data_IF_720548571820
#
_entry.id   IF_720548571820
#
_cell.length_a   1.000
_cell.length_b   1.000
_cell.length_c   1.000
_cell.angle_alpha   90.00
_cell.angle_beta   90.00
_cell.angle_gamma   90.00
#
_symmetry.space_group_name_H-M   'P 1'
#
loop_
_entity.id
_entity.type
_entity.pdbx_description
1 polymer ?
#
# COMPACT_ATOMS: atom_id res chain seq x y z
N UNK A 1 5.14 6.52 9.88
CA UNK A 1 5.74 6.24 8.80
C UNK A 1 4.12 6.20 7.51
N UNK A 2 4.33 6.42 6.37
CA UNK A 2 3.59 6.22 5.16
C UNK A 2 3.34 5.21 4.78
N UNK A 3 2.82 4.37 4.54
CA UNK A 3 2.56 2.68 3.99
C UNK A 3 1.55 3.27 2.47
N UNK A 4 1.91 3.61 1.31
CA UNK A 4 1.55 3.63 -0.21
C UNK A 4 1.19 2.16 -0.89
N UNK A 5 0.10 2.06 -1.12
CA UNK A 5 -0.17 0.90 -2.05
C UNK A 5 -0.56 1.05 -3.33
N UNK A 6 -0.06 0.69 -4.49
CA UNK A 6 -0.21 0.87 -5.93
C UNK A 6 -0.65 -0.27 -6.46
N UNK A 7 -1.53 -0.76 -6.54
CA UNK A 7 -2.84 -1.98 -7.24
C UNK A 7 -2.95 -1.48 -8.82
N UNK A 8 -1.82 -2.69 -9.04
CA UNK A 8 -2.37 -2.71 -10.60
C UNK A 8 -2.88 -3.94 -11.06
N UNK A 9 -3.49 -4.50 -12.45
CA UNK A 9 -3.88 -5.06 -12.52
C UNK A 9 -3.29 -6.67 -12.17
N UNK A 10 -2.20 -6.94 -12.48
CA UNK A 10 -1.95 -7.94 -12.28
C UNK A 10 -0.72 -7.89 -11.13
N UNK A 11 0.14 -7.26 -10.65
CA UNK A 11 0.75 -6.78 -9.22
C UNK A 11 0.16 -6.03 -8.28
N UNK A 12 0.47 -5.97 -7.59
CA UNK A 12 0.34 -4.48 -6.51
C UNK A 12 1.74 -4.62 -5.82
N UNK A 13 1.91 -2.85 -5.74
CA UNK A 13 3.28 -2.66 -4.67
C UNK A 13 3.28 -2.11 -4.07
N UNK A 14 3.55 -2.66 -2.59
CA UNK A 14 3.72 -1.41 -1.31
C UNK A 14 5.07 -0.69 -0.55
N UNK A 15 4.79 0.23 -0.89
CA UNK A 15 6.32 1.09 -0.37
C UNK A 15 5.81 1.56 1.29
N UNK A 16 6.74 1.33 1.84
CA UNK A 16 6.91 2.04 3.29
C UNK A 16 7.72 2.88 3.26
N UNK A 17 7.41 4.65 3.66
CA UNK A 17 8.24 5.66 4.10
C UNK A 17 8.33 6.55 5.34
N UNK A 18 9.58 7.14 5.28
CA UNK A 18 9.65 7.67 6.17
C UNK A 18 10.58 8.95 5.45
N UNK A 19 9.22 9.89 5.69
CA UNK A 19 9.34 11.24 4.86
C UNK A 19 9.51 10.86 4.29
N UNK A 20 10.71 11.24 3.18
CA UNK A 20 10.55 11.15 1.61
C UNK A 20 11.61 9.71 1.07
N UNK A 21 12.21 9.37 2.51
CA UNK A 21 12.57 7.87 2.18
C UNK A 21 11.96 6.63 2.29
N UNK A 22 12.00 6.25 0.89
CA UNK A 22 11.87 4.41 1.44
C UNK A 22 12.79 3.67 1.77
N UNK A 23 11.82 3.38 2.94
CA UNK A 23 12.49 1.88 4.00
C UNK A 23 12.30 0.86 3.10
N UNK A 24 11.63 0.31 2.55
CA UNK A 24 11.21 -0.87 1.86
C UNK A 24 9.93 -0.77 0.75
N UNK A 25 9.88 -1.89 0.39
CA UNK A 25 8.81 -2.39 -0.34
C UNK A 25 8.67 -3.72 -0.84
N UNK A 26 7.64 -3.96 -1.71
CA UNK A 26 6.90 -5.36 -1.67
C UNK A 26 6.37 -5.02 -2.62
N UNK A 27 6.29 -6.53 -3.08
CA UNK A 27 5.17 -6.58 -4.57
C UNK A 27 4.69 -7.84 -4.50
N UNK A 28 3.31 -8.03 -4.57
CA UNK A 28 2.61 -9.16 -4.64
C UNK A 28 1.27 -9.54 -5.34
N UNK A 29 0.68 -10.64 -6.10
CA UNK A 29 -0.30 -10.55 -6.42
C UNK A 29 -1.14 -9.38 -6.61
N UNK A 30 -2.13 -9.59 -7.54
CA UNK A 30 -3.00 -8.49 -7.23
C UNK A 30 -4.35 -9.50 -7.24
N UNK A 31 -4.42 -10.56 -6.37
CA UNK A 31 -5.27 -11.39 -6.00
C UNK A 31 -6.58 -10.95 -6.02
N UNK A 32 -7.84 -11.16 -6.50
CA UNK A 32 -9.02 -10.74 -6.73
C UNK A 32 -9.82 -11.53 -5.43
N UNK A 33 -9.17 -12.87 -5.55
CA UNK A 33 -10.09 -13.98 -4.76
C UNK A 33 -9.28 -13.51 -2.54
N UNK A 34 -8.22 -12.53 -2.29
CA UNK A 34 -7.68 -12.64 -0.99
C UNK A 34 -8.62 -11.03 -0.31
N UNK A 35 -9.13 -12.12 1.14
CA UNK A 35 -9.83 -11.25 2.06
C UNK A 35 -8.67 -10.26 2.05
N UNK A 36 -8.92 -9.22 3.44
CA UNK A 36 -9.01 -8.05 3.89
C UNK A 36 -7.81 -9.14 5.34
N UNK A 37 -8.23 -10.29 5.79
CA UNK A 37 -7.54 -10.76 6.69
C UNK A 37 -6.63 -11.78 6.47
N UNK A 38 -6.09 -11.80 4.81
CA UNK A 38 -5.55 -12.23 4.52
C UNK A 38 -4.01 -11.24 4.18
N UNK A 39 -4.85 -10.15 3.35
CA UNK A 39 -4.07 -8.95 3.19
C UNK A 39 -3.06 -8.68 3.96
N UNK A 40 -4.02 -8.45 5.32
CA UNK A 40 -3.58 -7.60 6.68
C UNK A 40 -2.34 -8.49 7.39
N UNK A 41 -2.32 -10.26 7.05
CA UNK A 41 -1.50 -10.86 7.85
C UNK A 41 0.09 -10.45 7.34
N UNK A 42 -0.01 -10.94 5.92
CA UNK A 42 1.11 -10.50 4.60
C UNK A 42 1.34 -9.36 4.87
N UNK A 43 1.07 -7.93 4.81
CA UNK A 43 1.55 -6.99 5.39
C UNK A 43 2.25 -7.08 6.65
N UNK A 44 1.70 -7.50 8.07
CA UNK A 44 2.33 -7.14 9.12
C UNK A 44 3.66 -8.13 8.83
N UNK A 45 3.15 -9.31 8.46
CA UNK A 45 4.64 -10.02 7.95
C UNK A 45 5.94 -9.80 7.17
N UNK A 46 5.39 -8.91 6.10
CA UNK A 46 6.06 -7.45 5.53
C UNK A 46 6.96 -7.12 6.33
N UNK A 47 5.93 -5.89 6.91
CA UNK A 47 7.04 -4.92 8.02
C UNK A 47 7.59 -5.84 9.14
N UNK A 48 7.08 -6.38 9.82
CA UNK A 48 7.86 -7.54 10.68
C UNK A 48 9.26 -7.70 10.04
N UNK A 49 9.47 -8.25 8.84
CA UNK A 49 10.77 -8.84 8.36
C UNK A 49 11.38 -8.08 8.11
N UNK A 50 10.67 -6.79 7.29
CA UNK A 50 11.84 -5.77 7.36
C UNK A 50 12.11 -5.01 8.85
N UNK A 51 11.81 -5.17 9.92
CA UNK A 51 12.14 -4.49 11.57
C UNK A 51 11.43 -3.80 11.86
N UNK A 52 10.32 -3.72 11.31
CA UNK A 52 9.05 -2.71 11.39
C UNK A 52 8.15 -3.14 12.24
N UNK A 53 7.51 -2.35 12.34
CA UNK A 53 5.81 -2.74 13.49
C UNK A 53 4.67 -1.85 12.73
N UNK A 54 3.61 -2.43 12.85
CA UNK A 54 2.20 -2.03 12.23
C UNK A 54 1.43 -0.49 13.15
N UNK A 55 2.34 -0.29 14.60
CA UNK A 55 1.96 0.95 15.06
C UNK A 55 2.80 2.03 14.21
N UNK A 56 4.04 1.83 13.90
CA UNK A 56 5.26 2.90 13.06
C UNK A 56 4.44 3.63 11.82
N UNK A 57 2.72 3.13 11.11
CA UNK A 57 2.22 3.02 9.86
C UNK A 57 1.64 4.15 10.43
N UNK A 58 1.43 5.43 10.54
CA UNK A 58 0.42 6.64 10.41
C UNK A 58 -0.72 7.01 9.54
N UNK A 59 -0.04 7.16 8.62
CA UNK A 59 -0.71 7.41 7.30
C UNK A 59 -0.91 6.06 6.08
N UNK A 60 -2.29 6.08 5.34
CA UNK A 60 -2.04 4.84 3.83
C UNK A 60 -2.65 5.64 2.46
N UNK A 61 -2.27 5.22 1.83
CA UNK A 61 -2.46 6.02 0.96
C UNK A 61 -2.56 4.86 -0.60
N UNK A 62 -4.23 4.77 -0.80
CA UNK A 62 -4.08 3.48 -2.34
C UNK A 62 -4.39 3.90 -3.38
N UNK A 63 -3.96 3.46 -4.85
CA UNK A 63 -3.85 3.55 -5.98
C UNK A 63 -4.54 2.40 -6.27
N UNK A 64 -5.39 2.32 -6.79
CA UNK A 64 -6.34 1.67 -7.54
C UNK A 64 -7.44 1.63 -8.88
N UNK A 65 -7.16 0.87 -9.59
CA UNK A 65 -8.19 1.07 -11.09
C UNK A 65 -8.57 -0.76 -10.88
N UNK A 66 -8.60 -1.16 -9.93
CA UNK A 66 -9.22 -2.56 -9.27
C UNK A 66 -10.01 -3.06 -8.20
N UNK A 67 -11.25 -2.37 -8.39
CA UNK A 67 -12.05 -2.53 -7.14
C UNK A 67 -12.40 -3.57 -6.77
N UNK A 68 -12.41 -5.02 -7.08
CA UNK A 68 -12.47 -6.38 -6.24
C UNK A 68 -10.89 -6.38 -5.67
N UNK A 69 -9.83 -5.53 -5.47
CA UNK A 69 -8.45 -5.43 -4.39
C UNK A 69 -8.57 -4.32 -3.85
N UNK A 70 -9.30 -3.08 -4.40
CA UNK A 70 -9.36 -2.62 -3.67
C UNK A 70 -10.32 -1.90 -2.27
N UNK A 71 -11.34 -3.12 -2.54
CA UNK A 71 -12.35 -2.97 -1.33
C UNK A 71 -11.60 -3.88 0.08
N UNK A 72 -11.59 -5.25 -0.36
CA UNK A 72 -10.87 -5.69 0.85
C UNK A 72 -9.06 -4.90 1.09
N UNK A 73 -8.64 -4.66 0.54
CA UNK A 73 -7.42 -3.65 0.87
C UNK A 73 -7.86 -2.30 1.96
N UNK A 74 -8.97 -1.69 1.87
CA UNK A 74 -9.37 -0.66 2.65
C UNK A 74 -9.98 -1.15 3.97
N UNK A 75 -10.44 -2.57 3.83
CA UNK A 75 -11.01 -3.05 5.07
C UNK A 75 -9.77 -3.36 5.98
N UNK A 76 -8.74 -3.86 5.10
CA UNK A 76 -7.57 -3.83 5.65
C UNK A 76 -6.48 -3.11 6.85
N UNK A 77 -7.00 -1.58 5.99
CA UNK A 77 -6.37 -0.64 6.79
C UNK A 77 -7.04 -0.47 8.10
N UNK A 78 -8.09 -0.37 7.88
CA UNK A 78 -9.29 -0.19 9.50
C UNK A 78 -9.23 -1.34 10.33
N UNK A 79 -9.22 -2.51 9.66
CA UNK A 79 -9.05 -3.37 10.73
C UNK A 79 -7.66 -3.29 11.44
N UNK A 80 -6.72 -3.65 10.77
CA UNK A 80 -5.38 -4.29 11.34
C UNK A 80 -4.30 -2.69 11.70
N UNK A 81 -4.82 -1.53 11.28
CA UNK A 81 -3.88 -0.63 11.56
C UNK A 81 -4.94 0.48 11.80
N UNK A 82 -6.12 0.34 12.02
CA UNK A 82 -6.91 1.72 12.61
C UNK A 82 -6.79 2.53 11.66
N UNK A 83 -6.63 2.95 10.76
CA UNK A 83 -6.65 3.97 9.25
C UNK A 83 -7.40 3.98 8.34
N UNK A 84 -8.28 4.95 7.85
CA UNK A 84 -8.76 5.05 6.75
C UNK A 84 -8.41 5.81 6.21
N UNK A 85 -7.84 4.82 4.96
CA UNK A 85 -7.11 4.94 3.63
C UNK A 85 -7.44 6.04 3.32
N UNK A 86 -6.35 7.20 1.93
CA UNK A 86 -7.02 8.04 1.20
C UNK A 86 -7.01 7.02 -0.36
N UNK A 87 -7.71 7.25 -0.63
CA UNK A 87 -7.75 6.36 -2.07
C UNK A 87 -7.93 7.43 -3.44
N UNK A 88 -6.56 6.77 -4.20
CA UNK A 88 -6.36 7.89 -5.38
C UNK A 88 -7.10 7.04 -6.51
N UNK A 89 -7.20 8.08 -7.40
CA UNK A 89 -7.38 7.80 -8.84
C UNK A 89 -6.41 8.07 -9.32
N UNK A 90 -5.94 7.22 -10.57
CA UNK A 90 -5.47 6.72 -11.83
C UNK A 90 -4.18 8.24 -11.77
N UNK A 91 -5.06 8.73 -12.47
CA UNK A 91 -4.28 10.61 -12.38
C UNK A 91 -3.98 11.05 -11.17
N UNK A 92 -4.38 10.80 -10.21
CA UNK A 92 -3.42 11.56 -8.68
C UNK A 92 -2.41 10.15 -8.46
N UNK A 93 -2.63 9.09 -8.91
CA UNK A 93 -1.13 8.75 -9.08
C UNK A 93 -0.27 8.45 -9.68
N UNK A 94 0.08 9.09 -11.12
CA UNK A 94 1.05 10.15 -11.28
C UNK A 94 1.59 10.99 -10.23
N UNK A 95 0.85 11.46 -9.33
CA UNK A 95 1.39 13.21 -8.52
C UNK A 95 2.12 11.92 -7.59
N UNK A 96 1.74 11.39 -7.28
CA UNK A 96 1.98 10.20 -6.02
C UNK A 96 3.69 9.76 -6.14
N UNK A 97 3.62 9.38 -7.68
CA UNK A 97 4.71 8.89 -8.09
C UNK A 97 6.11 9.83 -8.29
N UNK A 98 5.54 11.20 -8.49
CA UNK A 98 6.37 12.20 -8.39
C UNK A 98 6.79 12.61 -7.38
N UNK A 99 6.29 12.92 -6.22
CA UNK A 99 6.26 13.08 -4.98
C UNK A 99 7.17 12.13 -4.34
N UNK A 100 7.27 10.49 -4.67
CA UNK A 100 7.59 9.31 -3.54
C UNK A 100 8.77 8.32 -4.37
N UNK A 101 8.67 8.65 -5.65
CA UNK A 101 9.69 7.70 -6.33
C UNK A 101 10.25 8.33 -7.31
N UNK A 102 11.71 8.13 -8.17
CA UNK A 102 12.40 8.63 -8.22
C UNK A 102 11.72 9.43 -9.86
N UNK A 103 12.07 10.54 -9.80
CA UNK A 103 11.18 11.28 -10.98
C UNK A 103 11.64 10.96 -12.21
N UNK A 104 12.95 10.15 -12.74
CA UNK A 104 13.09 9.10 -14.38
C UNK A 104 12.32 8.10 -14.15
N UNK A 105 11.45 7.38 -13.32
CA UNK A 105 10.34 6.43 -13.63
C UNK A 105 9.15 7.29 -13.97
N UNK A 106 9.34 8.42 -14.23
CA UNK A 106 7.99 8.80 -14.86
C UNK A 106 8.03 8.62 -16.61
#
# INVERSE_FOLDING_TARGET
MLLVIDVGNTNTVAGIYDGKKLVDNWRFSSDRSKTADEFGMFMNSMLNFSGLKKEQVTDIIISSVVPPVLVPLCHMCERYFNIKPLVVGQGLKIGLQLRYENPKEI
#
